data_IF_178531021400
#
_entry.id   IF_178531021400
#
_cell.length_a   1.000
_cell.length_b   1.000
_cell.length_c   1.000
_cell.angle_alpha   90.00
_cell.angle_beta   90.00
_cell.angle_gamma   90.00
#
_symmetry.space_group_name_H-M   'P 1'
#
loop_
_entity.id
_entity.type
_entity.pdbx_description
1 polymer ?
#
# COMPACT_ATOMS: atom_id res chain seq x y z
N UNK A 1 -23.02 24.61 -30.55
CA UNK A 1 -22.31 25.11 -30.51
C UNK A 1 -21.01 24.29 -30.43
N UNK A 2 -19.71 24.58 -30.68
CA UNK A 2 -18.59 24.10 -30.34
C UNK A 2 -18.27 23.68 -28.88
N UNK A 3 -18.21 22.45 -28.32
CA UNK A 3 -17.52 22.54 -26.92
C UNK A 3 -16.20 23.11 -27.04
N UNK A 4 -16.67 24.15 -25.98
CA UNK A 4 -14.70 24.51 -25.23
C UNK A 4 -13.95 23.88 -24.60
N UNK A 5 -12.84 23.23 -24.98
CA UNK A 5 -12.10 22.10 -24.30
C UNK A 5 -11.94 22.45 -22.99
N UNK A 6 -12.01 21.67 -22.01
CA UNK A 6 -11.86 21.76 -20.94
C UNK A 6 -10.12 21.52 -20.65
N UNK A 7 -9.68 21.59 -19.33
CA UNK A 7 -8.05 21.36 -18.75
C UNK A 7 -8.22 19.71 -19.41
N UNK A 8 -9.17 19.09 -18.61
CA UNK A 8 -8.84 17.75 -19.46
C UNK A 8 -9.10 17.38 -20.60
N UNK A 9 -9.57 18.12 -21.41
CA UNK A 9 -9.19 17.99 -22.87
C UNK A 9 -8.23 17.47 -23.24
N UNK A 10 -7.44 18.78 -23.24
CA UNK A 10 -6.03 19.60 -23.32
C UNK A 10 -5.09 18.49 -23.24
N UNK A 11 -5.11 17.74 -21.59
CA UNK A 11 -4.34 16.57 -20.99
C UNK A 11 -4.67 15.35 -22.17
N UNK A 12 -5.87 15.38 -22.02
CA UNK A 12 -5.98 13.70 -22.96
C UNK A 12 -4.71 13.94 -24.82
N UNK A 13 -5.55 15.22 -25.29
CA UNK A 13 -4.83 15.25 -26.50
C UNK A 13 -3.48 15.43 -26.63
N UNK A 14 -2.91 15.83 -25.34
CA UNK A 14 -1.50 15.94 -24.95
C UNK A 14 -0.70 14.36 -24.98
N UNK A 15 -1.79 13.55 -24.18
CA UNK A 15 -1.80 12.35 -24.02
C UNK A 15 -1.97 11.74 -25.24
N UNK A 16 -2.58 11.63 -26.40
CA UNK A 16 -3.11 11.43 -27.74
C UNK A 16 -1.90 11.30 -28.76
N UNK A 17 -1.45 12.59 -28.34
CA UNK A 17 -0.31 13.06 -29.39
C UNK A 17 1.15 12.72 -28.69
N UNK A 18 1.52 12.48 -27.73
CA UNK A 18 2.37 11.69 -27.43
C UNK A 18 3.20 13.17 -26.73
N UNK A 19 2.72 14.49 -26.35
CA UNK A 19 3.46 15.87 -25.88
C UNK A 19 3.60 15.64 -24.55
N UNK A 20 2.79 14.92 -23.30
CA UNK A 20 3.01 14.50 -22.29
C UNK A 20 2.29 12.87 -21.94
N UNK A 21 2.92 12.18 -20.90
CA UNK A 21 2.81 11.10 -20.66
C UNK A 21 1.36 10.85 -19.31
N UNK A 22 0.40 11.48 -19.26
CA UNK A 22 -0.20 11.86 -18.14
C UNK A 22 -0.27 10.81 -17.09
N UNK A 23 -0.92 9.55 -18.12
CA UNK A 23 -0.77 8.15 -17.50
C UNK A 23 0.07 7.78 -17.12
N UNK A 24 1.64 7.96 -17.24
CA UNK A 24 2.67 7.27 -16.49
C UNK A 24 2.30 6.73 -14.68
N UNK A 25 2.05 7.81 -14.51
CA UNK A 25 1.32 7.55 -12.87
C UNK A 25 -0.29 7.57 -12.56
N UNK A 26 -0.46 6.38 -12.07
CA UNK A 26 -1.70 6.42 -11.63
C UNK A 26 -2.08 5.22 -10.60
N UNK A 27 -3.63 4.54 -10.33
CA UNK A 27 -4.25 3.51 -9.28
C UNK A 27 -3.48 2.27 -9.77
N UNK A 28 -2.04 2.41 -10.36
CA UNK A 28 -2.29 0.96 -11.22
C UNK A 28 -1.66 -0.37 -10.24
N UNK A 29 -1.84 0.16 -8.73
CA UNK A 29 -1.53 -0.75 -7.39
C UNK A 29 -2.98 -1.38 -7.06
N UNK A 30 -2.99 -2.33 -7.10
CA UNK A 30 -4.11 -3.41 -6.31
C UNK A 30 -4.20 -3.12 -5.00
N UNK A 31 -5.48 -3.16 -4.49
CA UNK A 31 -5.16 -3.14 -3.01
C UNK A 31 -5.01 -4.35 -2.20
N UNK A 32 -4.79 -5.48 -3.34
CA UNK A 32 -5.04 -6.94 -2.76
C UNK A 32 -4.00 -7.26 -4.44
N UNK A 33 -2.85 -8.39 -3.70
CA UNK A 33 -2.18 -8.49 -4.94
C UNK A 33 -2.11 -10.40 -4.55
N UNK A 34 -1.97 -10.56 -3.26
CA UNK A 34 -2.19 -11.82 -2.80
C UNK A 34 -2.84 -12.99 -3.28
N UNK A 35 -3.17 -13.98 -2.92
CA UNK A 35 -3.76 -15.37 -3.39
C UNK A 35 -3.90 -15.35 -5.01
N UNK A 36 -3.20 -14.91 -5.78
CA UNK A 36 -3.00 -14.65 -7.33
C UNK A 36 -2.63 -15.63 -8.31
N UNK A 37 -3.28 -16.73 -8.94
CA UNK A 37 -2.55 -17.24 -9.83
C UNK A 37 -1.09 -16.68 -10.59
N UNK A 38 -1.27 -15.44 -10.64
CA UNK A 38 0.40 -15.42 -11.22
C UNK A 38 1.94 -15.44 -10.53
N UNK A 39 1.19 -15.07 -9.01
CA UNK A 39 2.29 -15.77 -8.11
C UNK A 39 2.19 -16.81 -7.13
N UNK A 40 1.65 -18.14 -7.79
CA UNK A 40 1.32 -19.10 -7.80
C UNK A 40 2.47 -19.94 -8.34
N UNK A 41 3.51 -20.65 -8.05
CA UNK A 41 4.58 -21.52 -7.63
C UNK A 41 4.34 -22.79 -6.91
N UNK A 42 3.36 -23.31 -6.69
CA UNK A 42 2.73 -24.63 -5.60
C UNK A 42 3.04 -25.45 -7.32
N UNK A 43 2.70 -27.03 -6.71
CA UNK A 43 3.24 -27.94 -7.65
C UNK A 43 1.27 -28.22 -7.99
N UNK A 44 0.42 -27.85 -7.05
CA UNK A 44 -1.03 -28.64 -7.22
C UNK A 44 -1.88 -27.10 -7.84
N UNK A 45 -1.32 -25.63 -8.34
CA UNK A 45 -2.42 -24.66 -8.60
C UNK A 45 -2.87 -24.42 -7.68
N UNK A 46 -2.45 -24.62 -5.86
CA UNK A 46 -3.02 -23.60 -5.01
C UNK A 46 -2.75 -22.44 -4.73
N UNK A 47 -3.13 -21.43 -5.75
CA UNK A 47 -2.80 -20.16 -5.36
C UNK A 47 -3.08 -19.41 -4.22
N UNK A 48 -4.42 -19.35 -3.57
CA UNK A 48 -4.82 -18.82 -2.55
C UNK A 48 -4.27 -19.54 -1.26
N UNK A 49 -3.34 -20.69 -1.13
CA UNK A 49 -2.68 -21.20 -0.28
C UNK A 49 -1.65 -20.72 -0.47
N UNK A 50 -0.89 -20.91 -1.20
CA UNK A 50 0.65 -20.86 -1.64
C UNK A 50 0.87 -19.53 -1.10
N UNK A 51 0.31 -18.31 -1.32
CA UNK A 51 0.90 -16.71 -0.48
C UNK A 51 -0.25 -15.91 -0.38
N UNK A 52 -0.64 -17.05 0.80
CA UNK A 52 -2.02 -15.98 1.36
C UNK A 52 -1.79 -14.29 1.92
N UNK A 53 -2.67 -14.06 1.93
CA UNK A 53 -2.79 -12.69 3.19
C UNK A 53 -1.53 -12.46 4.26
N UNK A 54 -1.14 -13.47 4.99
CA UNK A 54 -0.38 -13.65 5.88
C UNK A 54 1.17 -13.18 5.54
N UNK A 55 1.42 -13.98 3.86
CA UNK A 55 2.27 -14.00 3.43
C UNK A 55 2.86 -12.44 2.74
N UNK A 56 1.81 -12.06 2.26
CA UNK A 56 1.92 -10.93 1.54
C UNK A 56 2.51 -9.50 2.12
N UNK A 57 3.01 -9.21 3.86
CA UNK A 57 3.20 -8.70 4.44
C UNK A 57 5.21 -8.88 4.51
N UNK A 58 5.57 -9.98 4.30
CA UNK A 58 6.98 -10.37 4.41
C UNK A 58 7.65 -11.10 3.32
N UNK A 59 6.54 -11.12 2.34
CA UNK A 59 6.77 -11.93 0.89
C UNK A 59 7.09 -10.64 -0.54
N UNK A 60 8.32 -10.03 -1.27
CA UNK A 60 8.05 -9.55 -2.10
C UNK A 60 7.28 -10.20 -3.43
N UNK A 61 6.62 -9.45 -4.09
CA UNK A 61 5.92 -9.77 -4.99
C UNK A 61 6.73 -9.80 -6.46
N UNK A 62 6.29 -10.84 -7.51
CA UNK A 62 7.04 -11.16 -8.05
C UNK A 62 6.80 -10.32 -9.81
N UNK A 63 5.36 -10.04 -9.79
CA UNK A 63 4.77 -9.72 -11.37
C UNK A 63 3.96 -8.40 -10.71
N UNK A 64 3.61 -8.26 -9.35
CA UNK A 64 2.89 -7.00 -9.05
C UNK A 64 2.99 -6.01 -7.71
N UNK A 65 2.20 -5.51 -7.46
CA UNK A 65 2.58 -4.89 -5.98
C UNK A 65 1.07 -4.49 -5.45
N UNK A 66 1.07 -4.53 -4.26
CA UNK A 66 -0.25 -4.10 -3.78
C UNK A 66 0.04 -2.59 -2.36
N UNK A 67 -1.27 -1.87 -2.38
CA UNK A 67 -1.26 -0.77 -1.31
C UNK A 67 -2.62 0.07 -1.76
N UNK A 68 -3.19 0.00 -0.24
CA UNK A 68 -4.34 0.68 0.31
C UNK A 68 -4.07 2.38 -0.63
N UNK A 69 -4.80 2.72 -1.34
CA UNK A 69 -4.61 3.88 -2.01
C UNK A 69 -3.44 4.26 -3.05
N UNK A 70 -3.14 3.11 -2.96
CA UNK A 70 -1.61 3.29 -3.88
C UNK A 70 -1.75 3.93 -5.30
N UNK A 71 -0.63 4.82 -5.40
CA UNK A 71 -0.26 4.96 -6.94
C UNK A 71 1.27 4.48 -7.57
N UNK A 72 1.32 3.85 -8.46
CA UNK A 72 2.68 3.50 -9.03
C UNK A 72 2.94 4.07 -10.50
N UNK A 73 3.76 4.00 -10.87
CA UNK A 73 3.85 4.42 -12.74
C UNK A 73 3.42 2.82 -13.48
N UNK A 74 3.28 2.85 -14.82
CA UNK A 74 2.35 2.22 -15.39
C UNK A 74 2.92 0.72 -15.04
N UNK A 75 4.22 0.43 -15.18
CA UNK A 75 4.72 -0.53 -14.92
C UNK A 75 5.35 -1.22 -13.72
N UNK A 76 4.87 -0.76 -12.31
CA UNK A 76 4.97 -1.03 -10.71
C UNK A 76 6.59 -0.91 -10.48
N UNK A 77 7.06 -0.38 -10.52
CA UNK A 77 8.39 -0.21 -10.47
C UNK A 77 8.52 0.82 -9.71
N UNK A 78 8.04 1.92 -9.27
CA UNK A 78 8.10 3.05 -8.56
C UNK A 78 6.41 2.54 -7.46
N UNK A 79 6.31 2.68 -6.33
CA UNK A 79 4.72 2.22 -5.56
C UNK A 79 5.42 3.22 -4.54
N UNK A 80 3.79 4.07 -4.23
CA UNK A 80 3.41 4.98 -3.17
C UNK A 80 2.11 4.38 -2.50
N UNK A 81 1.95 4.42 -1.43
CA UNK A 81 0.62 3.84 -0.69
C UNK A 81 0.72 4.59 0.83
N UNK A 82 -0.46 3.96 1.40
CA UNK A 82 -0.37 4.28 3.06
C UNK A 82 -0.65 3.16 3.47
N UNK A 83 0.18 3.09 4.89
CA UNK A 83 -0.07 2.24 5.66
C UNK A 83 -0.99 3.11 6.68
N UNK A 84 -1.50 2.32 8.02
CA UNK A 84 -2.14 2.38 9.32
C UNK A 84 -1.55 1.34 10.07
N UNK A 85 -1.64 2.44 11.52
CA UNK A 85 -1.67 1.18 12.41
C UNK A 85 -2.54 2.17 13.50
N UNK A 86 -4.05 1.79 14.43
CA UNK A 86 -4.48 2.20 15.16
C UNK A 86 -3.83 1.88 16.35
N UNK A 87 -2.82 1.29 16.66
CA UNK A 87 -2.21 0.71 17.91
C UNK A 87 -2.42 -0.36 18.66
N UNK A 88 -3.93 -1.32 18.40
CA UNK A 88 -4.29 -1.88 18.32
C UNK A 88 -4.11 -3.55 17.58
N UNK A 89 -3.87 -2.92 16.24
CA UNK A 89 -4.19 -4.30 15.62
C UNK A 89 -2.52 -4.59 15.30
N UNK A 90 -2.86 -6.02 14.95
CA UNK A 90 -1.31 -6.84 15.33
C UNK A 90 -1.06 -7.09 13.95
N UNK A 91 -1.07 -6.28 12.90
CA UNK A 91 -0.23 -5.82 11.68
C UNK A 91 -0.58 -4.23 11.24
N UNK A 92 0.61 -3.82 10.37
CA UNK A 92 0.21 -2.36 9.96
C UNK A 92 -1.04 -2.79 8.71
N UNK A 93 -1.99 -1.85 9.26
CA UNK A 93 -3.00 -1.61 7.43
C UNK A 93 -2.23 -1.08 6.32
N UNK A 94 -1.97 -1.71 5.44
CA UNK A 94 -1.04 -1.46 4.24
C UNK A 94 -1.94 -1.92 3.37
N UNK A 95 -2.61 -3.04 2.99
CA UNK A 95 -3.45 -3.96 2.06
C UNK A 95 -4.86 -4.09 2.50
N UNK A 96 -5.58 -4.39 1.66
CA UNK A 96 -7.05 -4.72 1.78
C UNK A 96 -6.59 -6.40 2.40
N UNK A 97 -7.53 -6.64 3.52
CA UNK A 97 -7.87 -7.91 3.72
C UNK A 97 -8.87 -8.72 3.10
N UNK A 98 -9.21 -9.78 3.00
CA UNK A 98 -10.41 -10.55 2.73
C UNK A 98 -10.07 -12.05 2.46
N UNK A 99 -11.12 -12.66 2.28
CA UNK A 99 -11.29 -14.32 2.43
C UNK A 99 -10.86 -14.95 0.94
N UNK A 100 -10.12 -15.78 1.19
CA UNK A 100 -10.05 -16.80 -0.29
C UNK A 100 -10.95 -17.43 -0.81
N UNK A 101 -11.12 -17.94 -2.17
CA UNK A 101 -12.40 -18.55 -2.65
C UNK A 101 -12.62 -19.54 -1.35
N UNK A 102 -11.59 -20.23 -0.82
CA UNK A 102 -12.01 -21.66 0.30
C UNK A 102 -12.33 -21.24 1.47
N UNK A 103 -11.83 -20.05 1.58
CA UNK A 103 -12.80 -19.34 3.19
C UNK A 103 -13.96 -18.71 2.78
N UNK A 104 -14.31 -17.94 1.70
CA UNK A 104 -16.28 -17.41 1.72
C UNK A 104 -16.83 -18.40 1.65
N UNK A 105 -18.04 -18.31 1.60
CA UNK A 105 -19.24 -19.16 1.29
C UNK A 105 -19.62 -18.87 -0.17
N UNK A 106 -19.31 -17.51 -0.49
CA UNK A 106 -19.57 -17.36 -1.63
C UNK A 106 -18.32 -16.93 -2.60
N UNK A 107 -17.61 -17.49 -1.98
CA UNK A 107 -16.23 -17.37 -2.70
C UNK A 107 -15.24 -16.45 -2.53
N UNK A 108 -14.41 -15.23 -3.05
CA UNK A 108 -13.41 -14.19 -3.11
C UNK A 108 -13.94 -12.91 -2.33
N UNK A 109 -13.60 -12.55 -1.25
CA UNK A 109 -14.03 -11.81 -0.92
C UNK A 109 -13.74 -10.49 0.07
N UNK A 110 -13.62 -9.20 -0.37
CA UNK A 110 -12.51 -8.29 0.32
C UNK A 110 -13.88 -7.68 1.97
N UNK A 111 -12.92 -7.39 2.91
CA UNK A 111 -13.76 -7.37 4.09
C UNK A 111 -13.17 -6.51 4.74
N UNK A 112 -13.21 -5.01 3.56
CA UNK A 112 -12.99 -3.75 3.60
C UNK A 112 -13.89 -2.89 3.63
N UNK A 113 -13.62 -1.19 3.76
CA UNK A 113 -14.43 -0.83 3.62
C UNK A 113 -14.16 0.62 2.97
N UNK A 114 -14.10 0.73 2.35
CA UNK A 114 -13.18 1.60 0.82
C UNK A 114 -14.10 1.73 -0.16
N UNK A 115 -13.80 3.40 -0.78
CA UNK A 115 -14.66 3.91 -1.53
C UNK A 115 -14.09 4.75 -2.42
N UNK A 116 -14.21 4.44 -3.74
CA UNK A 116 -13.51 5.66 -4.81
C UNK A 116 -13.95 6.73 -4.84
N UNK A 117 -13.59 8.36 -4.68
CA UNK A 117 -14.55 9.33 -4.87
C UNK A 117 -14.22 9.56 -6.41
N UNK A 118 -13.10 9.95 -6.67
CA UNK A 118 -12.89 10.64 -8.17
C UNK A 118 -11.76 10.16 -8.61
N UNK A 119 -11.66 10.35 -9.78
CA UNK A 119 -10.58 10.14 -10.85
C UNK A 119 -10.55 10.59 -12.10
N UNK A 120 -10.04 11.33 -12.52
CA UNK A 120 -9.99 12.45 -14.32
C UNK A 120 -9.14 11.17 -14.68
N UNK A 121 -9.80 10.80 -15.90
CA UNK A 121 -9.26 10.02 -16.87
C UNK A 121 -7.85 10.02 -17.26
N UNK A 122 -6.70 11.01 -16.71
CA UNK A 122 -5.57 11.35 -17.14
C UNK A 122 -4.76 11.29 -15.75
N UNK A 123 -5.64 10.74 -14.41
CA UNK A 123 -5.27 10.43 -13.29
C UNK A 123 -4.46 11.61 -12.96
N UNK A 124 -4.56 12.81 -13.24
CA UNK A 124 -4.85 14.10 -13.33
C UNK A 124 -5.16 14.97 -11.47
N UNK A 125 -6.55 14.20 -11.28
CA UNK A 125 -6.86 14.04 -9.78
C UNK A 125 -7.46 13.17 -9.31
N UNK A 126 -7.31 12.12 -8.35
CA UNK A 126 -8.00 10.89 -7.95
C UNK A 126 -8.05 11.01 -6.48
N UNK A 127 -8.82 10.85 -5.98
CA UNK A 127 -9.57 10.78 -4.30
C UNK A 127 -10.14 9.33 -3.88
N UNK A 128 -9.81 8.83 -2.99
CA UNK A 128 -10.09 7.55 -2.33
C UNK A 128 -10.59 7.56 -0.66
N UNK A 129 -11.52 7.12 -0.20
CA UNK A 129 -11.60 6.87 1.41
C UNK A 129 -11.34 6.00 1.47
N UNK A 130 -11.07 5.29 3.17
CA UNK A 130 -10.77 4.36 3.58
C UNK A 130 -11.38 4.40 5.32
N UNK A 131 -12.07 3.36 5.97
CA UNK A 131 -12.49 3.28 6.80
C UNK A 131 -12.01 2.40 7.57
N UNK A 132 -11.15 3.07 8.75
CA UNK A 132 -10.38 2.17 9.33
C UNK A 132 -10.74 1.51 10.81
N UNK A 133 -10.84 0.76 11.34
CA UNK A 133 -11.51 0.92 13.00
C UNK A 133 -10.57 1.28 13.99
N UNK A 134 -11.08 1.50 15.05
CA UNK A 134 -10.31 2.17 16.23
C UNK A 134 -9.84 1.06 16.95
N UNK A 135 -10.70 0.13 16.90
CA UNK A 135 -10.76 -1.18 18.04
C UNK A 135 -9.45 -2.33 16.93
N UNK A 136 -9.01 -3.60 17.83
CA UNK A 136 -7.99 -4.50 17.04
C UNK A 136 -9.48 -4.66 15.82
N UNK A 137 -8.87 -5.10 14.42
CA UNK A 137 -9.36 -5.41 13.48
C UNK A 137 -9.98 -7.10 13.25
N UNK A 138 -10.93 -7.49 13.10
CA UNK A 138 -11.90 -9.04 13.65
C UNK A 138 -11.28 -10.34 12.15
N UNK A 139 -10.17 -10.51 12.33
CA UNK A 139 -9.56 -10.52 11.32
C UNK A 139 -9.98 -12.38 11.56
N UNK A 140 -9.62 -13.34 12.68
CA UNK A 140 -9.92 -14.91 13.23
C UNK A 140 -11.63 -14.30 12.64
N UNK A 141 -12.54 -13.71 13.23
CA UNK A 141 -13.72 -13.53 13.48
C UNK A 141 -14.68 -13.88 12.13
N UNK A 142 -14.09 -13.00 11.26
CA UNK A 142 -14.53 -12.86 9.80
C UNK A 142 -13.98 -13.94 9.02
N UNK A 143 -12.59 -14.59 9.23
CA UNK A 143 -12.46 -16.11 8.55
C UNK A 143 -13.46 -16.93 9.40
N UNK A 144 -13.44 -17.77 10.71
CA UNK A 144 -14.09 -18.30 11.37
C UNK A 144 -16.34 -18.55 11.05
N UNK A 145 -16.57 -16.98 10.71
CA UNK A 145 -17.79 -17.27 10.54
C UNK A 145 -18.39 -17.77 9.28
N UNK A 146 -17.59 -16.99 8.55
CA UNK A 146 -17.42 -17.44 6.94
C UNK A 146 -17.43 -18.70 6.63
N UNK A 147 -16.62 -19.55 7.03
CA UNK A 147 -16.36 -20.84 6.77
C UNK A 147 -17.91 -22.14 7.62
N UNK A 148 -17.79 -21.41 8.83
CA UNK A 148 -19.37 -21.86 9.36
C UNK A 148 -20.75 -21.54 8.09
N UNK A 149 -20.12 -21.15 7.69
CA UNK A 149 -21.78 -20.52 6.64
C UNK A 149 -21.98 -21.36 5.28
N UNK A 150 -23.17 -21.81 5.23
CA UNK A 150 -23.06 -22.92 3.73
C UNK A 150 -23.30 -21.41 2.74
N UNK A 151 -23.90 -22.30 1.45
CA UNK A 151 -24.25 -21.44 0.39
C UNK A 151 -25.03 -20.54 0.31
N UNK A 152 -26.57 -21.62 1.54
CA UNK A 152 -27.45 -20.36 1.66
C UNK A 152 -28.08 -19.36 2.68
N UNK A 153 -26.85 -19.06 3.34
CA UNK A 153 -26.52 -18.19 4.22
C UNK A 153 -25.74 -16.65 3.70
N UNK A 154 -26.09 -15.45 3.99
CA UNK A 154 -25.40 -14.32 3.42
C UNK A 154 -24.10 -14.26 4.24
N UNK A 155 -23.05 -13.41 3.32
CA UNK A 155 -21.65 -13.37 3.93
C UNK A 155 -22.02 -12.39 5.04
N UNK A 156 -21.02 -13.21 5.92
CA UNK A 156 -20.48 -12.24 7.50
C UNK A 156 -19.76 -11.12 6.90
N UNK A 157 -20.16 -9.62 7.03
CA UNK A 157 -19.72 -8.58 6.38
C UNK A 157 -18.77 -7.99 7.95
N UNK A 158 -17.70 -7.07 7.38
CA UNK A 158 -17.12 -6.33 8.72
C UNK A 158 -18.11 -5.77 9.67
N UNK A 159 -19.22 -4.75 8.88
CA UNK A 159 -20.32 -4.38 9.68
C UNK A 159 -21.07 -4.84 10.55
N UNK A 160 -21.23 -6.29 10.52
CA UNK A 160 -21.37 -7.59 11.59
C UNK A 160 -20.73 -7.76 12.44
N UNK A 161 -19.70 -7.65 12.37
CA UNK A 161 -18.38 -7.62 13.67
C UNK A 161 -19.27 -6.31 14.86
N UNK A 162 -19.58 -5.59 14.61
CA UNK A 162 -19.68 -4.08 15.26
C UNK A 162 -18.54 -3.55 15.60
N UNK A 163 -17.74 -3.38 14.65
CA UNK A 163 -15.92 -3.09 15.18
C UNK A 163 -16.34 -1.55 14.52
N UNK A 164 -17.61 -1.28 14.07
CA UNK A 164 -17.95 0.34 13.80
C UNK A 164 -18.67 1.03 14.87
N UNK A 165 -19.25 0.25 15.54
CA UNK A 165 -20.36 0.62 16.43
C UNK A 165 -19.60 1.67 17.36
N UNK A 166 -20.71 2.85 17.70
CA UNK A 166 -20.35 4.09 18.16
C UNK A 166 -19.99 4.90 17.80
N UNK A 167 -19.43 4.88 16.14
CA UNK A 167 -18.63 5.67 15.53
C UNK A 167 -17.28 5.38 15.60
N UNK A 168 -16.71 4.70 16.26
CA UNK A 168 -15.65 4.12 16.50
C UNK A 168 -14.73 3.92 15.19
N UNK A 169 -14.42 4.55 14.48
CA UNK A 169 -13.58 4.47 13.32
C UNK A 169 -12.68 5.88 12.54
N UNK A 170 -11.60 5.84 11.77
CA UNK A 170 -11.08 7.14 11.11
C UNK A 170 -11.90 6.95 9.80
N UNK A 171 -12.01 8.31 9.31
CA UNK A 171 -11.88 8.33 8.42
C UNK A 171 -10.91 8.56 7.29
N UNK A 172 -10.13 8.12 6.40
CA UNK A 172 -8.64 8.32 5.69
C UNK A 172 -9.03 8.67 4.54
N UNK A 173 -8.63 10.11 4.40
CA UNK A 173 -8.99 10.48 3.00
C UNK A 173 -7.89 10.44 2.13
N UNK A 174 -7.57 9.43 0.90
CA UNK A 174 -5.99 9.69 0.12
C UNK A 174 -6.54 10.36 -0.85
N UNK A 175 -5.91 11.61 -1.60
CA UNK A 175 -5.94 12.51 -2.67
C UNK A 175 -4.67 12.73 -3.00
N UNK A 176 -4.57 12.51 -4.63
CA UNK A 176 -3.39 12.69 -5.60
C UNK A 176 -4.06 13.90 -6.81
N UNK A 177 -3.16 15.30 -6.80
CA UNK A 177 -3.02 15.40 -7.67
C UNK A 177 -2.00 16.52 -8.65
N UNK A 178 -2.03 16.31 -9.87
CA UNK A 178 -0.71 16.54 -10.50
C UNK A 178 -0.76 18.15 -10.83
N UNK A 179 0.28 18.35 -10.69
CA UNK A 179 0.94 19.92 -11.05
C UNK A 179 1.20 19.58 -12.58
N UNK A 180 2.50 18.52 -12.77
CA UNK A 180 2.88 17.85 -13.85
C UNK A 180 2.74 16.45 -13.95
N UNK A 181 3.09 16.02 -14.85
CA UNK A 181 3.46 14.67 -15.13
C UNK A 181 4.46 13.64 -14.25
N UNK A 182 5.58 14.48 -13.66
CA UNK A 182 6.12 14.20 -12.75
C UNK A 182 6.59 14.81 -11.16
N UNK A 183 5.62 15.60 -10.82
CA UNK A 183 4.83 16.60 -10.23
C UNK A 183 3.66 15.94 -9.72
N UNK A 184 3.79 15.35 -8.45
CA UNK A 184 2.55 14.71 -7.79
C UNK A 184 2.08 15.27 -6.47
N UNK A 185 1.57 16.21 -6.10
CA UNK A 185 0.95 16.17 -4.56
C UNK A 185 0.32 14.99 -3.96
N UNK A 186 0.78 15.06 -3.04
CA UNK A 186 -0.39 13.60 -1.77
C UNK A 186 -0.61 14.64 -0.88
N UNK A 187 -1.90 14.58 -0.62
CA UNK A 187 -2.64 15.06 0.56
C UNK A 187 -3.81 13.78 1.01
N UNK A 188 -3.04 13.20 2.91
CA UNK A 188 -3.78 12.60 3.61
C UNK A 188 -4.25 12.58 4.72
N UNK A 189 -5.80 12.69 5.01
CA UNK A 189 -6.52 13.26 6.26
C UNK A 189 -6.80 12.63 6.58
N UNK A 190 -7.47 12.07 7.74
CA UNK A 190 -7.58 11.27 8.91
C UNK A 190 -8.51 11.65 9.85
N UNK A 191 -9.72 11.75 10.05
CA UNK A 191 -10.85 11.98 10.73
C UNK A 191 -11.36 11.07 11.56
N UNK A 192 -11.07 10.82 12.85
CA UNK A 192 -11.43 10.52 14.05
C UNK A 192 -12.95 10.79 13.89
N UNK A 193 -13.94 9.56 13.72
CA UNK A 193 -15.43 9.83 13.83
C UNK A 193 -15.79 9.62 15.13
N UNK A 194 -15.06 8.93 16.14
CA UNK A 194 -15.40 8.24 17.14
C UNK A 194 -15.68 9.73 18.28
N UNK A 195 -16.52 9.17 19.44
CA UNK A 195 -16.99 10.23 20.30
C UNK A 195 -15.18 10.67 21.61
N UNK A 196 -14.36 9.49 21.44
CA UNK A 196 -13.29 9.68 22.01
C UNK A 196 -12.12 9.72 21.16
N UNK A 197 -10.97 10.73 21.43
CA UNK A 197 -9.62 10.76 21.17
C UNK A 197 -8.97 9.11 20.81
N UNK A 198 -8.34 8.80 20.00
CA UNK A 198 -7.92 7.41 19.59
C UNK A 198 -6.87 8.23 18.65
N UNK A 199 -5.83 7.02 19.06
CA UNK A 199 -4.34 6.93 18.16
C UNK A 199 -4.55 6.24 16.91
N UNK A 200 -3.64 7.20 15.86
CA UNK A 200 -3.21 6.79 14.48
C UNK A 200 -2.45 6.82 14.34
N UNK A 201 -1.70 6.07 14.03
CA UNK A 201 0.04 6.27 13.16
C UNK A 201 -0.11 6.35 11.52
N UNK A 202 0.35 6.99 10.88
CA UNK A 202 -0.36 6.81 9.81
C UNK A 202 1.09 6.82 9.16
N UNK A 203 1.55 6.06 7.96
CA UNK A 203 2.96 5.73 7.38
C UNK A 203 2.47 5.63 5.78
N UNK A 204 3.07 7.18 5.41
CA UNK A 204 3.20 6.91 3.61
C UNK A 204 4.30 6.12 3.59
N UNK A 205 4.24 5.40 2.38
CA UNK A 205 5.41 4.38 2.09
C UNK A 205 5.39 4.72 0.59
N UNK A 206 7.18 4.28 0.79
CA UNK A 206 7.40 4.51 -1.11
C UNK A 206 8.53 3.30 -0.59
N UNK A 207 8.67 2.14 -2.04
CA UNK A 207 9.00 1.23 -2.58
C UNK A 207 9.13 1.09 -3.66
N UNK A 208 10.71 0.13 -4.17
CA UNK A 208 10.60 -0.30 -5.55
C UNK A 208 10.51 -1.58 -5.31
N UNK A 209 9.27 -2.06 -6.88
CA UNK A 209 9.78 -3.31 -7.16
C UNK A 209 10.51 -4.60 -6.99
N UNK A 210 10.77 -5.60 -6.44
CA UNK A 210 11.78 -6.31 -6.40
C UNK A 210 11.68 -7.06 -7.41
N UNK A 211 12.80 -6.28 -8.79
CA UNK A 211 13.23 -7.17 -9.89
C UNK A 211 14.31 -7.62 -9.59
N UNK A 212 15.34 -7.62 -8.42
CA UNK A 212 16.66 -7.64 -8.28
C UNK A 212 16.73 -8.92 -7.95
N UNK A 213 16.17 -9.75 -6.99
CA UNK A 213 16.07 -11.22 -6.62
C UNK A 213 15.98 -12.40 -7.11
N UNK A 214 15.39 -11.93 -8.80
CA UNK A 214 14.98 -12.94 -9.58
C UNK A 214 15.72 -13.30 -10.73
N UNK A 215 16.58 -12.31 -10.70
CA UNK A 215 18.22 -13.25 -11.63
C UNK A 215 18.37 -12.00 -12.74
N UNK A 216 17.23 -11.23 -13.65
CA UNK A 216 16.74 -10.85 -15.06
C UNK A 216 17.68 -9.40 -15.23
N UNK A 217 17.68 -9.10 -14.01
CA UNK A 217 17.84 -7.22 -13.89
C UNK A 217 18.68 -7.29 -12.72
N UNK A 218 19.84 -7.16 -12.27
CA UNK A 218 20.80 -7.30 -11.29
C UNK A 218 20.56 -5.90 -10.75
N UNK A 219 20.17 -4.60 -10.99
CA UNK A 219 20.21 -2.86 -10.92
C UNK A 219 19.39 -2.91 -9.75
N UNK A 220 19.91 -2.36 -8.45
CA UNK A 220 19.31 -1.96 -7.34
C UNK A 220 19.02 -0.77 -7.24
N UNK A 221 17.45 -0.23 -7.64
CA UNK A 221 17.28 0.97 -7.20
C UNK A 221 17.86 1.66 -5.84
N UNK A 222 17.39 2.77 -5.54
CA UNK A 222 18.09 3.31 -3.98
C UNK A 222 16.84 4.20 -3.34
N UNK A 223 16.37 4.19 -2.07
CA UNK A 223 15.86 5.19 -1.37
C UNK A 223 16.91 5.54 -0.21
N UNK A 224 17.33 7.33 -0.22
CA UNK A 224 17.84 7.63 0.47
C UNK A 224 17.45 8.92 1.60
N UNK A 225 18.05 9.35 2.72
CA UNK A 225 17.77 10.76 3.11
C UNK A 225 18.07 11.33 2.42
N UNK A 226 17.60 12.61 2.14
CA UNK A 226 18.33 13.56 1.29
C UNK A 226 18.41 15.09 2.42
N UNK A 227 19.11 15.92 2.00
CA UNK A 227 18.95 17.17 2.81
C UNK A 227 17.64 17.61 2.89
N UNK A 228 17.08 18.02 4.16
CA UNK A 228 15.36 18.47 4.14
C UNK A 228 15.44 20.16 3.56
N UNK A 229 14.30 20.97 2.84
CA UNK A 229 14.00 21.92 3.10
C UNK A 229 13.02 22.07 4.02
N UNK A 230 13.37 23.40 4.41
CA UNK A 230 12.62 23.78 5.55
C UNK A 230 11.01 23.53 5.60
N UNK A 231 10.56 22.67 6.47
CA UNK A 231 9.27 22.76 6.68
C UNK A 231 9.27 20.93 5.81
N UNK A 232 10.21 20.53 5.53
CA UNK A 232 10.14 19.22 5.17
C UNK A 232 10.91 17.79 5.33
N UNK A 233 10.81 16.40 5.51
CA UNK A 233 11.24 15.34 5.05
C UNK A 233 11.70 15.12 3.79
N UNK A 234 13.05 15.01 3.37
CA UNK A 234 13.47 14.21 2.13
C UNK A 234 13.97 13.45 1.90
N UNK A 235 13.40 12.39 0.74
CA UNK A 235 13.95 11.32 0.50
C UNK A 235 14.55 11.33 -1.31
N UNK A 236 15.94 11.17 -1.58
CA UNK A 236 15.74 11.29 -3.00
C UNK A 236 15.93 9.21 -3.27
N UNK A 237 15.28 9.66 -4.61
CA UNK A 237 14.72 8.20 -5.26
C UNK A 237 15.68 7.70 -6.25
N UNK A 238 16.33 7.10 -6.72
CA UNK A 238 16.71 6.55 -7.84
C UNK A 238 16.54 5.77 -8.68
N UNK A 239 16.61 5.71 -9.42
CA UNK A 239 15.91 4.33 -10.34
C UNK A 239 16.69 4.45 -11.99
N UNK A 240 16.92 3.64 -12.57
CA UNK A 240 17.88 3.65 -13.86
C UNK A 240 16.96 4.09 -15.16
N UNK A 241 16.05 3.85 -14.80
CA UNK A 241 15.16 4.14 -15.67
C UNK A 241 14.08 5.18 -16.00
N UNK A 242 14.02 5.54 -14.57
CA UNK A 242 13.44 6.40 -14.56
C UNK A 242 14.06 7.79 -13.63
N UNK A 243 15.31 8.21 -13.61
CA UNK A 243 16.14 8.81 -12.96
C UNK A 243 16.12 9.28 -11.46
N UNK A 244 16.41 10.21 -11.15
CA UNK A 244 16.29 11.47 -9.42
C UNK A 244 15.17 11.55 -9.55
N UNK A 245 14.10 11.44 -8.25
CA UNK A 245 13.00 11.96 -8.17
C UNK A 245 12.80 11.96 -5.68
N UNK A 246 12.49 12.91 -6.10
CA UNK A 246 12.15 13.36 -4.68
C UNK A 246 10.87 12.96 -3.91
N UNK A 247 10.52 12.18 -2.77
CA UNK A 247 9.66 11.98 -1.79
C UNK A 247 9.87 13.41 -1.11
N UNK A 248 8.92 14.13 -0.50
CA UNK A 248 9.13 15.20 0.49
C UNK A 248 8.07 14.98 1.24
N UNK A 249 7.91 14.42 2.61
CA UNK A 249 7.04 14.45 3.61
C UNK A 249 6.95 16.19 4.74
N UNK A 250 5.68 16.08 4.53
CA UNK A 250 5.58 17.62 5.12
C UNK A 250 6.06 17.48 7.14
N UNK A 251 6.19 18.46 7.03
CA UNK A 251 6.94 18.86 8.70
C UNK A 251 8.34 17.81 9.12
N UNK A 252 8.63 17.53 10.19
CA UNK A 252 9.66 16.35 10.38
C UNK A 252 9.47 14.62 11.15
N UNK A 253 8.50 14.00 10.18
CA UNK A 253 8.38 12.81 10.08
C UNK A 253 9.61 11.62 10.63
N UNK A 254 9.55 10.84 11.47
CA UNK A 254 10.47 9.97 11.56
C UNK A 254 10.69 9.06 10.37
N UNK A 255 11.54 9.05 9.44
CA UNK A 255 11.84 8.29 7.98
C UNK A 255 12.90 6.87 8.72
N UNK A 256 12.29 5.86 8.27
CA UNK A 256 12.33 4.47 8.31
C UNK A 256 12.98 3.96 6.99
N UNK A 257 13.73 3.46 6.79
CA UNK A 257 14.09 2.71 5.67
C UNK A 257 14.47 1.05 5.76
N UNK A 258 14.30 0.32 5.01
CA UNK A 258 14.40 -0.83 4.70
C UNK A 258 14.61 -1.94 3.13
N UNK A 259 14.64 -2.73 3.05
CA UNK A 259 14.67 -3.09 1.98
C UNK A 259 12.79 -3.72 1.17
N UNK A 260 12.74 -3.86 0.30
CA UNK A 260 11.55 -4.51 -0.05
C UNK A 260 12.15 -5.61 -0.65
N UNK A 261 13.02 -6.85 0.25
CA UNK A 261 12.71 -7.96 0.24
C UNK A 261 12.27 -9.13 1.14
N UNK A 262 11.83 -10.30 0.60
CA UNK A 262 11.29 -11.57 1.19
C UNK A 262 12.16 -11.70 2.65
N UNK A 263 11.47 -11.78 3.76
CA UNK A 263 11.36 -12.31 5.20
C UNK A 263 11.83 -14.09 4.72
N UNK A 264 12.72 -14.93 4.26
CA UNK A 264 13.08 -16.26 4.18
C UNK A 264 13.29 -16.89 5.94
N UNK A 265 13.86 -15.67 6.88
CA UNK A 265 13.71 -16.45 8.13
C UNK A 265 12.39 -16.72 8.54
N UNK A 266 11.55 -15.77 8.13
CA UNK A 266 10.38 -16.41 8.83
C UNK A 266 9.07 -17.32 7.78
N UNK A 267 9.33 -17.00 6.55
CA UNK A 267 8.59 -17.92 5.75
C UNK A 267 8.99 -19.23 5.37
N UNK A 268 10.04 -19.46 5.13
CA UNK A 268 10.80 -20.31 4.71
C UNK A 268 11.80 -21.06 5.59
N UNK A 269 12.26 -20.83 7.11
CA UNK A 269 13.18 -21.08 7.30
C UNK A 269 14.48 -20.71 6.77
N UNK A 270 14.86 -19.81 6.19
CA UNK A 270 15.76 -19.76 5.11
C UNK A 270 16.83 -18.25 5.90
N UNK A 271 17.87 -18.57 5.06
CA UNK A 271 18.55 -17.35 5.63
C UNK A 271 18.21 -15.77 4.78
N UNK A 272 18.13 -14.77 5.61
CA UNK A 272 17.96 -13.59 4.76
C UNK A 272 19.45 -12.78 4.00
N UNK A 273 18.64 -12.25 3.13
CA UNK A 273 20.28 -11.71 2.36
C UNK A 273 20.81 -10.00 3.07
N UNK A 274 19.78 -9.81 3.66
CA UNK A 274 20.04 -8.86 3.94
C UNK A 274 19.27 -8.77 5.54
N UNK A 275 19.55 -8.02 6.78
CA UNK A 275 18.95 -8.04 8.06
C UNK A 275 17.52 -7.30 8.09
N UNK A 276 17.86 -6.20 7.06
CA UNK A 276 16.63 -5.30 6.52
C UNK A 276 15.47 -6.16 5.63
N UNK A 277 14.31 -6.20 5.81
CA UNK A 277 13.38 -6.95 5.24
C UNK A 277 12.04 -6.60 4.76
N UNK A 278 11.38 -7.08 4.24
CA UNK A 278 9.57 -6.63 4.12
C UNK A 278 8.88 -6.04 5.02
N UNK A 279 8.76 -6.48 5.97
CA UNK A 279 8.15 -6.45 6.96
C UNK A 279 8.68 -5.39 8.08
N UNK A 280 9.79 -5.34 8.33
CA UNK A 280 10.34 -4.43 9.06
C UNK A 280 9.95 -3.60 9.64
N UNK A 281 9.05 -2.99 8.75
CA UNK A 281 7.90 -0.99 9.57
C UNK A 281 6.75 -2.07 10.31
N UNK A 282 6.18 -3.41 10.49
CA UNK A 282 6.09 -4.29 11.67
C UNK A 282 6.56 -4.23 12.79
N UNK A 283 7.83 -5.15 12.59
CA UNK A 283 8.99 -5.17 13.22
C UNK A 283 9.13 -3.66 14.89
N UNK A 284 9.55 -2.81 13.60
CA UNK A 284 9.88 -1.26 14.39
C UNK A 284 8.33 -0.80 15.31
N UNK A 285 7.27 -0.77 14.47
CA UNK A 285 6.55 -0.08 14.71
C UNK A 285 5.19 -0.68 16.01
N UNK A 286 4.87 -2.08 15.57
CA UNK A 286 3.97 -2.49 16.36
C UNK A 286 4.81 -3.54 17.80
N UNK A 287 6.12 -3.84 17.30
CA UNK A 287 6.58 -5.32 18.21
C UNK A 287 8.06 -4.67 19.21
N UNK A 288 8.16 -2.65 18.51
CA UNK A 288 9.02 -2.45 19.31
C UNK A 288 10.59 -2.22 19.27
N UNK A 289 10.88 -3.52 18.25
CA UNK A 289 12.14 -4.01 17.58
C UNK A 289 12.97 -2.67 16.73
N UNK A 290 13.51 -2.04 17.17
CA UNK A 290 14.39 -1.03 16.57
C UNK A 290 15.25 -0.93 15.62
N UNK A 291 15.93 -2.19 15.96
CA UNK A 291 17.07 -3.42 14.99
C UNK A 291 16.42 -3.61 13.54
N UNK A 292 15.05 -3.74 13.39
CA UNK A 292 14.48 -4.26 12.10
C UNK A 292 14.82 -3.25 10.84
N UNK A 293 14.96 -2.13 10.85
CA UNK A 293 14.82 -1.19 10.12
C UNK A 293 16.76 -0.63 10.14
N UNK A 294 16.87 -0.70 8.26
CA UNK A 294 18.35 0.06 8.29
C UNK A 294 18.86 1.32 9.57
N UNK A 295 19.42 1.64 10.25
CA UNK A 295 20.12 2.61 10.72
C UNK A 295 20.71 3.53 9.80
N UNK A 296 21.23 3.05 8.62
CA UNK A 296 21.66 4.46 7.97
C UNK A 296 20.48 4.32 6.90
N UNK A 297 20.49 5.50 6.62
CA UNK A 297 18.68 6.33 6.33
C UNK A 297 19.44 6.08 4.38
N UNK A 298 18.95 4.59 4.28
CA UNK A 298 18.81 3.96 3.03
C UNK A 298 18.50 2.64 2.32
N UNK A 299 18.18 2.13 1.43
CA UNK A 299 17.29 1.27 0.93
C UNK A 299 16.56 1.00 -0.87
N UNK A 300 15.57 -0.09 -0.45
CA UNK A 300 14.95 -0.05 -1.77
C UNK A 300 12.83 0.18 -1.10
N UNK A 301 12.81 0.58 0.14
CA UNK A 301 11.57 0.48 0.64
C UNK A 301 12.24 1.77 1.77
N UNK A 302 11.09 2.54 1.99
CA UNK A 302 10.63 3.80 3.02
C UNK A 302 9.03 4.20 3.41
N UNK A 303 9.34 4.66 4.98
CA UNK A 303 8.37 5.21 5.30
C UNK A 303 8.57 6.26 6.14
N UNK A 304 7.45 7.48 6.16
CA UNK A 304 7.69 8.53 6.93
C UNK A 304 6.40 7.97 8.02
N UNK A 305 7.09 7.86 8.89
CA UNK A 305 6.24 7.84 10.38
C UNK A 305 5.84 8.82 10.65
N UNK A 306 3.98 9.17 10.92
CA UNK A 306 3.54 10.47 11.85
C UNK A 306 2.64 9.43 13.14
N UNK A 307 3.19 9.91 13.72
CA UNK A 307 2.68 8.83 15.31
C UNK A 307 1.18 9.99 15.52
#
# INVERSE_FOLDING_TARGET
MPRIPTTEDRRLEEGRTHKKYWKRWGPYLSERQWGTVREDYSLDGTAWEYFPHDHARARAYRWGEDGIAGISDRHQLMCFSVALWNGRDPILKERLFGLTGNQGNHGEDVKECYFYLDSTPTHSYMRMLYKYPQARFPYEQLVEENARRGRGQPEFELLDTGVFSDDRYFDVFVEYAKADVEDILIRIAAFNRGPEAATLHVLPQFWFRNTWSWGRDLRRPIARRAASIPGTASVELEHWQYGKRWLLGAGNPDLVFTENETNFARLFNGRNRSPYVKDAFHEYLIHGNKAAVNPDPVGTKVAALYP
#
